data_IF_196861442772
#
_entry.id   IF_196861442772
#
_cell.length_a   1.000
_cell.length_b   1.000
_cell.length_c   1.000
_cell.angle_alpha   90.00
_cell.angle_beta   90.00
_cell.angle_gamma   90.00
#
_symmetry.space_group_name_H-M   'P 1'
#
loop_
_entity.id
_entity.type
_entity.pdbx_description
1 polymer ?
#
# COMPACT_ATOMS: atom_id res chain seq x y z
N UNK A 1 34.82 26.39 38.09
CA UNK A 1 34.19 25.68 36.89
C UNK A 1 32.80 24.99 37.64
N UNK A 2 31.54 26.16 37.23
CA UNK A 2 30.26 26.32 37.87
C UNK A 2 28.99 26.13 36.16
N UNK A 3 27.84 25.31 36.46
CA UNK A 3 27.34 24.88 35.88
C UNK A 3 26.34 26.61 35.10
N UNK A 4 25.81 26.32 34.15
CA UNK A 4 24.67 26.92 33.35
C UNK A 4 24.48 26.17 31.81
N UNK A 5 23.61 25.77 31.84
CA UNK A 5 22.27 25.72 31.56
C UNK A 5 22.14 27.24 30.91
N UNK A 6 21.44 27.86 29.89
CA UNK A 6 20.63 28.94 29.51
C UNK A 6 20.96 29.40 28.11
N UNK A 7 21.03 28.96 27.20
CA UNK A 7 20.81 29.96 25.93
C UNK A 7 20.45 28.91 24.24
N UNK A 8 19.32 27.86 24.35
CA UNK A 8 18.71 27.97 23.25
C UNK A 8 16.90 27.51 23.48
N UNK A 9 16.73 27.63 24.70
CA UNK A 9 15.13 27.60 24.71
C UNK A 9 14.44 29.58 23.86
N UNK A 10 15.08 29.63 22.93
CA UNK A 10 14.24 30.94 22.39
C UNK A 10 14.05 30.30 21.09
N UNK A 11 14.44 28.92 19.87
CA UNK A 11 13.98 28.66 18.87
C UNK A 11 12.40 28.33 18.60
N UNK A 12 11.94 27.86 20.24
CA UNK A 12 10.55 27.36 20.40
C UNK A 12 9.60 28.89 20.32
N UNK A 13 9.63 29.48 20.54
CA UNK A 13 8.85 30.81 20.80
C UNK A 13 8.28 31.53 19.64
N UNK A 14 8.62 31.40 18.16
CA UNK A 14 8.55 32.18 17.01
C UNK A 14 7.42 31.49 16.55
N UNK A 15 6.88 30.44 15.99
CA UNK A 15 6.07 29.76 15.29
C UNK A 15 4.83 29.22 15.72
N UNK A 16 4.63 29.76 16.68
CA UNK A 16 3.25 29.61 17.70
C UNK A 16 2.15 30.83 17.43
N UNK A 17 2.74 31.73 16.32
CA UNK A 17 1.64 33.07 16.48
C UNK A 17 1.12 33.31 14.92
N UNK A 18 0.64 32.05 13.93
CA UNK A 18 -0.57 32.53 12.65
C UNK A 18 -1.21 31.41 12.54
N UNK A 19 -2.13 30.97 13.57
CA UNK A 19 -3.39 30.49 12.88
C UNK A 19 -4.17 30.72 13.34
N UNK A 20 -5.03 31.85 13.24
CA UNK A 20 -6.57 32.35 13.70
C UNK A 20 -7.37 31.95 12.90
N UNK A 21 -8.18 30.97 14.15
CA UNK A 21 -9.17 30.15 14.07
C UNK A 21 -10.49 31.55 13.12
N UNK A 22 -10.96 31.41 11.69
CA UNK A 22 -12.07 31.86 11.73
C UNK A 22 -13.19 31.50 10.89
N UNK A 23 -14.10 31.39 12.21
CA UNK A 23 -15.11 31.03 12.72
C UNK A 23 -15.97 31.86 11.64
N UNK A 24 -16.34 31.76 10.62
CA UNK A 24 -17.05 32.82 9.83
C UNK A 24 -18.76 31.92 10.03
N UNK A 25 -19.91 32.91 10.58
CA UNK A 25 -20.87 32.42 10.82
C UNK A 25 -20.82 32.96 9.51
N UNK A 26 -21.93 32.49 8.04
CA UNK A 26 -22.62 33.00 7.22
C UNK A 26 -23.47 32.82 7.33
N UNK A 27 -24.45 33.96 7.46
CA UNK A 27 -26.33 34.23 7.50
C UNK A 27 -26.00 35.33 6.20
N UNK A 28 -26.85 34.34 5.19
CA UNK A 28 -27.26 35.40 3.74
C UNK A 28 -27.80 34.84 2.82
N UNK A 29 -29.25 35.13 2.59
CA UNK A 29 -29.85 35.88 1.82
C UNK A 29 -30.51 35.35 1.24
N UNK A 30 -31.45 34.52 0.92
CA UNK A 30 -32.99 34.54 -0.33
C UNK A 30 -32.47 35.90 -1.30
N UNK A 31 -31.58 34.96 -2.58
CA UNK A 31 -31.90 36.05 -3.86
C UNK A 31 -32.49 34.92 -4.70
N UNK A 32 -34.15 35.18 -5.29
CA UNK A 32 -34.37 34.71 -6.54
C UNK A 32 -33.02 34.84 -7.53
N UNK A 33 -32.83 33.50 -7.81
CA UNK A 33 -32.06 33.38 -9.57
C UNK A 33 -32.37 32.45 -10.36
N UNK A 34 -32.85 33.45 -11.27
CA UNK A 34 -34.04 32.99 -12.66
C UNK A 34 -33.00 31.70 -13.22
N UNK A 35 -33.73 30.59 -13.29
CA UNK A 35 -33.65 29.47 -13.68
C UNK A 35 -32.55 29.53 -15.24
N UNK A 36 -31.72 29.71 -15.26
CA UNK A 36 -30.65 29.77 -16.43
C UNK A 36 -30.55 28.35 -16.56
N UNK A 37 -31.20 27.40 -17.54
CA UNK A 37 -30.51 26.16 -18.05
C UNK A 37 -29.26 26.40 -18.62
N UNK A 38 -28.20 26.01 -17.79
CA UNK A 38 -27.00 25.43 -18.04
C UNK A 38 -27.46 24.42 -18.65
N UNK A 39 -27.07 24.17 -20.01
CA UNK A 39 -27.10 22.62 -21.09
C UNK A 39 -25.73 22.31 -19.94
N UNK A 40 -25.78 21.61 -19.65
CA UNK A 40 -24.26 20.64 -19.04
C UNK A 40 -23.77 20.39 -20.41
N UNK A 41 -22.84 20.89 -20.67
CA UNK A 41 -22.46 19.90 -22.08
C UNK A 41 -22.09 18.46 -21.53
N UNK A 42 -22.92 17.89 -21.93
CA UNK A 42 -22.29 15.95 -21.83
C UNK A 42 -20.81 15.98 -21.98
N UNK A 43 -20.07 16.36 -20.92
CA UNK A 43 -18.52 15.19 -20.91
C UNK A 43 -18.66 14.24 -21.34
N UNK A 44 -17.68 13.93 -22.83
CA UNK A 44 -17.68 12.66 -23.28
C UNK A 44 -17.66 11.87 -22.31
N UNK A 45 -18.75 10.39 -22.45
CA UNK A 45 -18.27 9.41 -21.52
C UNK A 45 -17.16 9.18 -22.19
N UNK A 46 -16.20 9.39 -21.74
CA UNK A 46 -14.77 8.64 -21.61
C UNK A 46 -14.94 7.38 -21.42
N UNK A 47 -15.13 6.69 -22.01
CA UNK A 47 -14.91 4.86 -21.52
C UNK A 47 -13.77 4.69 -20.77
N UNK A 48 -13.52 5.44 -19.64
CA UNK A 48 -12.57 5.46 -18.71
C UNK A 48 -11.95 3.87 -18.47
N UNK A 49 -10.96 3.04 -19.49
CA UNK A 49 -10.84 2.20 -19.59
C UNK A 49 -10.45 1.95 -18.40
N UNK A 50 -11.28 0.69 -17.52
CA UNK A 50 -10.66 0.47 -15.95
C UNK A 50 -8.79 -0.23 -15.78
N UNK A 51 -8.67 -0.21 -15.02
CA UNK A 51 -7.15 -1.24 -15.29
C UNK A 51 -7.74 -2.76 -14.94
N UNK A 52 -9.12 -2.61 -14.67
CA UNK A 52 -9.29 -3.85 -13.97
C UNK A 52 -9.64 -4.94 -14.93
N UNK A 53 -10.38 -4.29 -16.45
CA UNK A 53 -10.83 -4.96 -17.63
C UNK A 53 -9.19 -5.52 -17.98
N UNK A 54 -8.40 -5.55 -18.42
CA UNK A 54 -7.35 -6.37 -18.83
C UNK A 54 -6.90 -7.44 -18.04
N UNK A 55 -6.70 -8.50 -19.50
CA UNK A 55 -6.93 -9.32 -19.06
C UNK A 55 -5.93 -10.84 -18.30
N UNK A 56 -4.71 -10.02 -18.32
CA UNK A 56 -3.34 -10.48 -17.56
C UNK A 56 -3.14 -9.51 -16.44
N UNK A 57 -2.59 -10.07 -15.43
CA UNK A 57 -2.11 -9.72 -13.74
C UNK A 57 -1.35 -8.49 -14.28
N UNK A 58 -0.69 -8.68 -15.10
CA UNK A 58 1.08 -7.85 -15.46
C UNK A 58 0.35 -6.08 -16.10
N UNK A 59 -0.84 -6.66 -17.09
CA UNK A 59 -1.20 -5.73 -17.97
C UNK A 59 -1.92 -4.65 -16.77
N UNK A 60 -3.07 -5.10 -15.68
CA UNK A 60 -3.72 -4.32 -14.75
C UNK A 60 -2.53 -3.84 -14.10
N UNK A 61 -1.21 -4.60 -12.98
CA UNK A 61 -0.66 -3.56 -12.39
C UNK A 61 -0.10 -2.67 -13.49
N UNK A 62 0.60 -2.77 -15.04
CA UNK A 62 1.14 -2.07 -15.51
C UNK A 62 0.09 -0.85 -15.91
N UNK A 63 -1.32 -0.71 -15.70
CA UNK A 63 -1.92 -0.02 -16.15
C UNK A 63 -2.12 0.87 -14.86
N UNK A 64 -2.03 0.24 -13.39
CA UNK A 64 -2.57 1.00 -12.36
C UNK A 64 -1.37 2.05 -11.79
N UNK A 65 -0.46 1.25 -12.76
CA UNK A 65 1.15 2.18 -12.48
C UNK A 65 1.00 3.43 -13.10
N UNK A 66 0.74 3.03 -14.53
CA UNK A 66 0.04 4.71 -15.80
C UNK A 66 -0.31 5.27 -15.22
N UNK A 67 -1.71 4.97 -14.58
CA UNK A 67 -3.20 5.97 -14.16
C UNK A 67 -3.57 5.56 -13.02
N UNK A 68 -1.96 6.59 -12.65
CA UNK A 68 -2.03 6.42 -10.84
C UNK A 68 -4.03 7.61 -10.85
N UNK A 69 -4.13 8.15 -11.11
CA UNK A 69 -5.50 8.93 -10.89
C UNK A 69 -6.91 7.42 -11.05
N UNK A 70 -7.08 6.88 -11.51
CA UNK A 70 -8.15 5.25 -12.22
C UNK A 70 -7.55 4.34 -11.11
N UNK A 71 -5.94 3.80 -10.93
CA UNK A 71 -5.91 3.29 -9.73
C UNK A 71 -6.21 3.85 -8.39
N UNK A 72 -6.25 4.48 -8.10
CA UNK A 72 -6.54 5.51 -6.20
C UNK A 72 -8.21 5.85 -6.61
N UNK A 73 -8.90 5.33 -7.72
CA UNK A 73 -10.68 6.01 -7.85
C UNK A 73 -10.84 4.12 -7.22
N UNK A 74 -10.18 3.24 -7.76
CA UNK A 74 -10.90 1.75 -8.19
C UNK A 74 -10.03 1.78 -6.78
N UNK A 75 -8.73 1.56 -6.15
CA UNK A 75 -8.91 0.98 -4.78
C UNK A 75 -9.04 0.97 -3.58
N UNK A 76 -10.49 2.05 -3.68
CA UNK A 76 -11.66 1.66 -2.57
C UNK A 76 -12.82 0.96 -2.62
N UNK A 77 -12.86 0.17 -3.69
CA UNK A 77 -13.74 -0.43 -4.50
C UNK A 77 -13.03 -1.92 -4.99
N UNK A 78 -11.84 -2.47 -4.87
CA UNK A 78 -11.09 -3.20 -5.85
C UNK A 78 -10.77 -4.46 -4.53
N UNK A 79 -11.01 -5.70 -5.11
CA UNK A 79 -10.43 -6.69 -4.46
C UNK A 79 -8.92 -6.91 -4.65
N UNK A 80 -7.88 -7.03 -3.56
CA UNK A 80 -6.71 -7.27 -3.31
C UNK A 80 -6.02 -8.36 -4.79
N UNK A 81 -5.73 -8.23 -5.63
CA UNK A 81 -5.10 -8.83 -6.87
C UNK A 81 -4.78 -10.23 -6.76
N UNK A 82 -4.16 -10.83 -5.39
CA UNK A 82 -4.06 -12.03 -5.10
C UNK A 82 -5.40 -12.74 -4.65
N UNK A 83 -6.47 -12.26 -4.06
CA UNK A 83 -7.51 -12.71 -3.78
C UNK A 83 -8.27 -12.65 -4.97
N UNK A 84 -8.01 -12.15 -6.16
CA UNK A 84 -9.15 -12.37 -7.24
C UNK A 84 -9.73 -13.62 -7.93
N UNK A 85 -8.74 -14.51 -7.97
CA UNK A 85 -9.03 -15.81 -8.01
C UNK A 85 -9.55 -16.73 -7.37
N UNK A 86 -9.62 -16.31 -6.31
CA UNK A 86 -10.10 -17.18 -4.67
C UNK A 86 -11.50 -17.16 -4.89
N UNK A 87 -12.09 -18.16 -4.89
CA UNK A 87 -13.94 -18.03 -4.57
C UNK A 87 -14.25 -18.31 -3.36
N UNK A 88 -15.37 -18.23 -3.17
CA UNK A 88 -16.18 -18.36 -1.83
C UNK A 88 -15.73 -17.60 -0.65
N UNK A 89 -15.84 -19.12 0.56
CA UNK A 89 -14.75 -18.26 2.02
C UNK A 89 -13.37 -18.00 1.86
N UNK A 90 -12.75 -18.33 0.62
CA UNK A 90 -11.03 -18.10 0.77
C UNK A 90 -10.98 -16.80 0.00
N UNK A 91 -11.76 -16.62 -0.47
CA UNK A 91 -11.63 -15.12 -1.37
C UNK A 91 -12.14 -13.64 -0.52
N UNK A 92 -13.00 -14.21 0.48
CA UNK A 92 -13.38 -13.56 1.56
C UNK A 92 -12.59 -13.27 2.75
N UNK A 93 -11.52 -14.80 3.39
CA UNK A 93 -10.75 -14.59 4.09
C UNK A 93 -9.75 -14.02 3.73
N UNK A 94 -8.90 -14.08 2.87
CA UNK A 94 -8.30 -13.22 1.90
C UNK A 94 -8.51 -11.77 1.84
N UNK A 95 -10.03 -11.33 1.43
CA UNK A 95 -10.20 -9.92 1.93
C UNK A 95 -9.89 -8.82 3.53
N UNK A 96 -10.99 -10.51 3.91
CA UNK A 96 -10.71 -9.93 5.61
C UNK A 96 -9.23 -9.97 6.29
N UNK A 97 -7.71 -10.62 5.62
CA UNK A 97 -6.50 -10.70 5.91
C UNK A 97 -6.08 -9.11 5.98
N UNK A 98 -6.35 -8.33 4.39
CA UNK A 98 -6.06 -6.92 4.33
C UNK A 98 -6.61 -5.94 4.76
N UNK A 99 -8.00 -6.03 5.08
CA UNK A 99 -8.90 -5.38 5.58
C UNK A 99 -8.80 -5.00 6.96
N UNK A 100 -8.16 -6.55 8.01
CA UNK A 100 -8.07 -6.11 9.20
C UNK A 100 -6.31 -5.62 9.69
N UNK A 101 -5.34 -5.89 8.34
CA UNK A 101 -4.24 -5.40 8.24
C UNK A 101 -3.73 -3.90 8.33
N UNK A 102 -4.70 -3.27 7.57
CA UNK A 102 -4.61 -1.99 6.88
C UNK A 102 -4.25 -1.02 7.69
N UNK A 103 -4.72 -1.04 8.64
CA UNK A 103 -3.84 0.17 10.09
C UNK A 103 -2.75 -0.13 10.47
N UNK A 104 -2.14 -1.58 10.22
CA UNK A 104 -0.81 -2.11 10.56
C UNK A 104 0.47 -1.04 9.26
N UNK A 105 0.07 -0.89 8.25
CA UNK A 105 0.80 -0.63 6.98
C UNK A 105 0.95 1.49 7.66
N UNK A 106 0.16 2.00 8.17
CA UNK A 106 0.24 3.08 8.75
C UNK A 106 1.40 3.51 9.71
N UNK A 107 2.26 2.08 10.54
CA UNK A 107 2.88 2.32 11.42
C UNK A 107 3.94 2.60 11.14
N UNK A 108 4.95 3.72 11.55
CA UNK A 108 6.22 4.09 11.33
C UNK A 108 7.71 3.39 12.14
N UNK A 109 6.94 3.17 12.93
CA UNK A 109 7.66 2.03 13.62
C UNK A 109 7.88 0.78 13.14
N UNK A 110 9.09 -0.25 12.39
CA UNK A 110 9.13 -1.22 12.78
C UNK A 110 8.63 -2.47 13.26
N UNK A 111 8.74 -1.92 14.51
CA UNK A 111 9.00 -3.06 15.28
C UNK A 111 7.38 -2.80 15.98
N UNK A 112 6.81 -2.01 16.07
CA UNK A 112 4.97 -1.78 16.27
C UNK A 112 4.39 -2.42 14.99
N UNK A 113 4.90 -2.28 13.73
CA UNK A 113 4.37 -2.91 12.40
C UNK A 113 4.16 -4.18 12.42
N UNK A 114 5.71 -4.93 13.03
CA UNK A 114 6.01 -6.30 13.04
C UNK A 114 4.63 -6.69 13.69
N UNK A 115 4.53 -6.61 15.03
CA UNK A 115 3.69 -7.06 16.18
C UNK A 115 1.98 -6.77 15.60
N UNK A 116 1.99 -5.68 14.68
CA UNK A 116 0.75 -5.35 14.15
C UNK A 116 0.30 -6.90 13.35
N UNK A 117 1.19 -6.91 12.00
CA UNK A 117 1.25 -7.85 11.23
C UNK A 117 0.96 -9.55 11.87
N UNK A 118 2.03 -9.45 13.05
CA UNK A 118 1.89 -10.95 13.75
C UNK A 118 0.44 -11.48 14.33
N UNK A 119 -0.14 -9.90 14.93
CA UNK A 119 -1.67 -10.18 15.40
C UNK A 119 -2.88 -10.43 14.91
N UNK A 120 -2.33 -9.96 13.72
CA UNK A 120 -3.19 -9.92 12.49
C UNK A 120 -3.15 -11.13 11.38
N UNK A 121 -2.32 -11.48 11.41
CA UNK A 121 -2.04 -12.73 11.12
C UNK A 121 -2.42 -14.01 12.13
N UNK A 122 -3.14 -13.62 12.94
CA UNK A 122 -3.58 -15.04 13.78
C UNK A 122 -2.62 -15.85 15.00
N UNK A 123 -1.34 -14.85 14.93
CA UNK A 123 -0.31 -15.39 15.88
C UNK A 123 -0.15 -14.51 16.88
N UNK A 124 -0.53 -14.75 18.07
CA UNK A 124 -0.38 -14.08 19.55
C UNK A 124 0.68 -14.43 20.16
N UNK A 125 1.53 -13.34 20.09
CA UNK A 125 2.78 -13.27 20.73
C UNK A 125 3.01 -12.53 22.10
N UNK A 126 1.83 -12.30 22.60
CA UNK A 126 1.42 -11.81 24.06
C UNK A 126 0.87 -12.81 24.85
N UNK A 127 0.58 -14.13 24.28
CA UNK A 127 0.02 -15.08 25.47
C UNK A 127 1.36 -16.42 25.15
N UNK A 128 2.43 -15.84 25.59
CA UNK A 128 4.10 -17.02 24.76
C UNK A 128 3.92 -17.37 24.01
N UNK A 129 3.45 -17.67 22.43
CA UNK A 129 3.18 -18.06 21.46
C UNK A 129 4.35 -16.89 21.00
N UNK A 130 4.73 -18.49 19.92
CA UNK A 130 6.10 -18.00 18.75
C UNK A 130 5.87 -18.31 17.93
N UNK A 131 6.13 -17.45 16.67
CA UNK A 131 5.75 -18.02 15.39
C UNK A 131 6.22 -19.47 14.76
N UNK A 132 7.13 -19.99 15.21
CA UNK A 132 7.55 -21.50 15.12
C UNK A 132 6.49 -22.32 15.59
N UNK A 133 5.65 -22.15 16.70
CA UNK A 133 4.62 -22.87 17.46
C UNK A 133 3.29 -22.39 16.67
N UNK A 134 2.85 -21.18 15.73
CA UNK A 134 1.48 -20.87 15.48
C UNK A 134 1.32 -21.69 14.14
N UNK A 135 -0.06 -21.68 14.07
CA UNK A 135 -0.86 -22.88 13.16
C UNK A 135 -0.24 -22.04 11.63
N UNK A 136 -0.09 -23.21 10.55
CA UNK A 136 0.68 -23.07 9.51
C UNK A 136 -0.07 -22.21 8.44
N UNK A 137 -1.50 -21.82 8.67
CA UNK A 137 -1.96 -20.86 7.87
C UNK A 137 -1.57 -19.95 8.57
N UNK A 138 -1.64 -19.40 10.04
CA UNK A 138 -1.37 -18.13 10.49
C UNK A 138 0.06 -17.85 10.02
N UNK A 139 0.99 -19.07 9.80
CA UNK A 139 2.16 -18.48 9.50
C UNK A 139 2.12 -17.88 7.36
N UNK A 140 2.00 -18.46 7.36
CA UNK A 140 1.61 -18.35 5.80
C UNK A 140 0.44 -16.66 5.10
N UNK A 141 -0.72 -16.26 6.92
CA UNK A 141 -1.17 -14.97 6.31
C UNK A 141 0.08 -13.86 6.33
N UNK A 142 0.99 -14.48 7.44
CA UNK A 142 2.24 -13.76 7.58
C UNK A 142 2.72 -12.81 7.08
N UNK A 143 3.56 -14.26 5.96
CA UNK A 143 3.78 -13.76 5.08
C UNK A 143 3.15 -13.52 3.89
N UNK A 144 1.98 -13.12 3.70
CA UNK A 144 1.48 -12.51 2.43
C UNK A 144 1.28 -11.25 3.27
N UNK A 145 1.19 -10.73 4.28
CA UNK A 145 0.69 -9.40 4.90
C UNK A 145 2.76 -8.71 4.54
N UNK A 146 3.50 -9.34 4.88
CA UNK A 146 4.81 -9.24 4.68
C UNK A 146 5.26 -8.90 3.26
N UNK A 147 5.01 -10.02 1.87
CA UNK A 147 4.91 -9.51 1.08
C UNK A 147 4.15 -8.43 0.55
N UNK A 148 3.01 -8.14 1.14
CA UNK A 148 2.08 -7.00 0.70
C UNK A 148 2.76 -5.35 1.10
N UNK A 149 3.75 -5.29 2.44
CA UNK A 149 4.52 -4.16 2.65
C UNK A 149 5.68 -4.07 1.62
N UNK A 150 5.99 -5.25 1.42
CA UNK A 150 7.00 -4.85 0.04
C UNK A 150 6.50 -4.70 -1.17
N UNK A 151 5.80 -4.95 -1.49
CA UNK A 151 4.92 -4.38 -2.80
C UNK A 151 4.53 -2.90 -2.46
N UNK A 152 4.03 -2.78 -1.57
CA UNK A 152 3.90 -0.65 -1.29
C UNK A 152 4.92 -0.19 -1.22
N UNK A 153 6.23 -1.17 -0.44
CA UNK A 153 7.81 -0.38 -1.04
C UNK A 153 8.18 -0.25 -2.42
N UNK A 154 7.90 -0.62 -3.25
CA UNK A 154 8.19 -1.03 -4.57
C UNK A 154 7.08 -0.14 -5.29
N UNK A 155 5.87 -0.04 -5.07
CA UNK A 155 4.96 1.55 -5.31
C UNK A 155 5.19 2.43 -5.22
N UNK A 156 5.77 2.94 -4.10
CA UNK A 156 6.48 3.80 -3.33
C UNK A 156 7.72 4.23 -4.37
N UNK A 157 8.71 3.45 -4.16
CA UNK A 157 10.18 3.08 -5.04
C UNK A 157 9.77 3.91 -7.03
N UNK A 158 8.48 3.33 -7.03
CA UNK A 158 7.98 3.91 -8.55
C UNK A 158 7.63 5.31 -8.70
N UNK A 159 7.13 5.38 -7.76
CA UNK A 159 5.92 6.81 -7.69
C UNK A 159 6.93 7.92 -7.31
N UNK A 160 7.98 7.80 -6.51
CA UNK A 160 9.12 8.53 -6.30
C UNK A 160 9.88 8.55 -7.95
N UNK A 161 9.91 7.94 -8.78
CA UNK A 161 11.21 7.66 -9.78
C UNK A 161 12.13 7.08 -9.65
N UNK A 162 12.42 6.40 -8.57
CA UNK A 162 13.53 5.66 -8.22
C UNK A 162 13.46 4.49 -9.28
N UNK A 163 12.41 3.90 -9.49
CA UNK A 163 12.20 2.67 -10.38
C UNK A 163 11.50 3.01 -11.21
N UNK A 164 11.54 2.50 -12.95
CA UNK A 164 11.23 2.58 -13.86
C UNK A 164 9.44 1.01 -13.85
N UNK A 165 8.51 1.74 -14.27
CA UNK A 165 7.21 1.64 -14.15
C UNK A 165 7.20 0.01 -15.13
N UNK A 166 8.24 -0.45 -15.62
CA UNK A 166 8.47 -2.05 -16.05
C UNK A 166 8.92 -2.69 -14.86
N UNK A 167 10.20 -2.02 -14.16
CA UNK A 167 10.91 -2.68 -13.34
C UNK A 167 9.57 -3.24 -12.12
N UNK A 168 9.15 -1.77 -11.65
CA UNK A 168 8.10 -2.44 -10.70
C UNK A 168 7.06 -3.20 -10.86
N UNK A 169 6.38 -3.12 -12.47
CA UNK A 169 5.33 -4.16 -12.71
C UNK A 169 5.71 -5.53 -12.22
N UNK A 170 7.39 -5.66 -13.04
CA UNK A 170 8.08 -7.12 -12.74
C UNK A 170 7.63 -7.41 -11.76
N UNK A 171 8.18 -6.65 -10.56
CA UNK A 171 8.52 -6.96 -9.24
C UNK A 171 6.60 -7.03 -8.64
N UNK A 172 6.19 -6.36 -8.66
CA UNK A 172 4.65 -6.11 -7.97
C UNK A 172 4.00 -7.92 -8.45
N UNK A 173 4.18 -8.19 -10.17
CA UNK A 173 3.87 -9.22 -10.52
C UNK A 173 3.70 -10.36 -10.07
N UNK A 174 5.35 -10.69 -9.62
CA UNK A 174 6.34 -11.35 -9.02
C UNK A 174 4.84 -11.72 -7.65
N UNK A 175 5.55 -10.63 -6.55
CA UNK A 175 4.90 -10.90 -5.70
C UNK A 175 3.27 -11.40 -5.39
N UNK A 176 2.80 -10.42 -6.64
CA UNK A 176 0.97 -11.57 -6.79
C UNK A 176 0.93 -12.66 -6.60
N UNK A 177 2.19 -13.37 -7.59
CA UNK A 177 2.27 -14.77 -8.40
C UNK A 177 2.62 -15.20 -6.86
N UNK A 178 3.28 -15.20 -6.15
CA UNK A 178 3.89 -15.69 -4.76
C UNK A 178 2.73 -15.73 -3.47
N UNK A 179 1.51 -14.50 -3.26
CA UNK A 179 0.80 -14.39 -2.80
C UNK A 179 -0.50 -15.24 -3.40
N UNK A 180 -0.32 -16.10 -4.49
CA UNK A 180 -1.71 -16.25 -5.06
C UNK A 180 -1.11 -17.97 -4.89
N UNK A 181 -0.13 -18.53 -4.66
CA UNK A 181 0.51 -19.50 -4.65
C UNK A 181 0.91 -19.74 -2.91
N UNK A 182 1.16 -19.27 -1.98
CA UNK A 182 0.82 -19.18 -0.72
C UNK A 182 -1.04 -19.38 -0.07
N UNK A 183 -1.57 -18.66 -0.81
CA UNK A 183 -2.97 -18.72 -0.81
C UNK A 183 -3.54 -20.16 -1.17
N UNK A 184 -3.08 -20.37 -2.22
CA UNK A 184 -3.79 -21.47 -2.70
C UNK A 184 -3.31 -23.00 -1.83
N UNK A 185 -2.56 -22.95 -0.74
CA UNK A 185 -1.88 -24.00 -0.43
C UNK A 185 -0.73 -23.98 -1.23
N UNK A 186 -0.24 -23.60 -1.63
CA UNK A 186 1.11 -24.59 -2.20
C UNK A 186 2.50 -25.06 -1.59
N UNK A 187 2.70 -25.81 -1.65
CA UNK A 187 3.82 -26.33 -0.98
C UNK A 187 5.16 -25.76 -0.54
N UNK A 188 5.77 -25.55 0.75
CA UNK A 188 6.98 -25.02 1.18
C UNK A 188 8.40 -24.59 -0.29
N UNK A 189 8.56 -26.01 -0.86
CA UNK A 189 8.78 -26.27 -1.67
C UNK A 189 9.26 -26.05 -3.04
N UNK A 190 7.57 -25.26 -3.28
CA UNK A 190 7.37 -24.71 -4.62
C UNK A 190 7.34 -22.91 -4.68
N UNK A 191 7.14 -22.80 -3.19
CA UNK A 191 7.56 -21.02 -2.69
C UNK A 191 8.73 -20.79 -2.93
N UNK A 192 9.45 -21.46 -1.85
CA UNK A 192 10.97 -20.58 -1.50
C UNK A 192 11.70 -20.49 -3.13
N UNK A 193 11.64 -21.41 -4.33
CA UNK A 193 12.70 -21.11 -5.00
C UNK A 193 12.10 -19.69 -5.79
N UNK A 194 10.76 -19.66 -5.90
CA UNK A 194 10.35 -18.11 -6.41
C UNK A 194 10.37 -17.21 -5.65
N UNK A 195 11.05 -16.93 -4.19
CA UNK A 195 10.67 -16.17 -3.53
C UNK A 195 12.54 -15.94 -3.54
N UNK A 196 13.21 -16.79 -3.79
CA UNK A 196 15.00 -16.45 -4.44
C UNK A 196 14.71 -15.71 -5.71
N UNK A 197 13.93 -16.23 -6.68
CA UNK A 197 14.10 -16.13 -8.00
C UNK A 197 13.58 -14.26 -8.05
N UNK A 198 12.36 -13.43 -6.77
CA UNK A 198 12.32 -12.66 -6.82
C UNK A 198 13.54 -11.57 -6.06
N UNK A 199 14.21 -12.48 -5.02
CA UNK A 199 15.23 -11.87 -4.37
C UNK A 199 16.45 -11.78 -5.13
N UNK A 200 16.76 -12.15 -5.93
CA UNK A 200 17.13 -12.15 -7.25
C UNK A 200 17.27 -10.73 -8.12
N UNK A 201 16.13 -10.73 -8.37
CA UNK A 201 15.73 -9.73 -9.62
C UNK A 201 15.51 -8.62 -8.63
N UNK A 202 15.14 -8.37 -7.52
CA UNK A 202 14.83 -7.00 -6.66
C UNK A 202 16.27 -6.72 -6.38
N UNK A 203 17.46 -7.22 -6.24
CA UNK A 203 18.57 -6.86 -6.01
C UNK A 203 19.43 -6.01 -7.12
N UNK A 204 19.02 -6.80 -8.58
CA UNK A 204 19.42 -5.72 -9.76
C UNK A 204 18.94 -5.13 -9.49
N UNK A 205 17.28 -4.80 -10.09
CA UNK A 205 16.88 -3.50 -9.90
C UNK A 205 17.75 -2.47 -8.71
N UNK A 206 17.88 -3.00 -7.39
CA UNK A 206 18.19 -1.61 -6.36
C UNK A 206 19.80 -1.78 -6.34
N UNK A 207 20.51 -2.26 -7.08
CA UNK A 207 21.74 -2.24 -7.01
C UNK A 207 22.09 -1.36 -8.55
N UNK A 208 21.27 -0.63 -9.64
CA UNK A 208 21.36 -0.26 -10.22
C UNK A 208 20.91 1.30 -9.80
N UNK A 209 20.69 1.23 -9.05
CA UNK A 209 19.94 2.79 -8.62
C UNK A 209 21.65 3.12 -7.22
N UNK A 210 22.50 2.30 -7.17
CA UNK A 210 23.68 2.76 -6.52
C UNK A 210 24.92 3.39 -7.21
N UNK A 211 24.55 2.21 -8.21
CA UNK A 211 25.98 2.83 -9.66
C UNK A 211 25.58 4.23 -10.05
N UNK A 212 24.60 4.86 -10.44
CA UNK A 212 24.44 6.11 -10.91
C UNK A 212 24.73 7.17 -9.99
N UNK A 213 24.57 6.98 -9.03
CA UNK A 213 25.33 7.83 -7.79
C UNK A 213 26.91 7.99 -7.90
N UNK A 214 27.96 7.44 -8.65
CA UNK A 214 28.66 7.85 -8.63
C UNK A 214 29.72 8.05 -9.94
N UNK A 215 29.07 9.08 -10.55
CA UNK A 215 29.13 9.87 -11.90
C UNK A 215 28.98 11.37 -11.86
#
# INVERSE_FOLDING_TARGET
MIKHTFASSIIILVILSTFALAAGTSTGNSRNASVVSVEVDEVPAVSVNTCEDKADVRSRIKCRFENTVVAKREAVEFVEEACRDSQGEKREACNQLYKRSKACYNNSDAIAKKRCFLEKSGININRGGTFRAAPDESKRNYVILLLYNLQEKIEGMQENGNITTDQATSLVTKIVEIKKMILSGAKRSEIVPKMQEFKKEFRLVISSLKGDSAQ
#
